data_IF_014032223546
#
_entry.id   IF_014032223546
#
_cell.length_a   1.000
_cell.length_b   1.000
_cell.length_c   1.000
_cell.angle_alpha   90.00
_cell.angle_beta   90.00
_cell.angle_gamma   90.00
#
_symmetry.space_group_name_H-M   'P 1'
#
loop_
_entity.id
_entity.type
_entity.pdbx_description
1 polymer ?
#
# COMPACT_ATOMS: atom_id res chain seq x y z
N UNK A 1 -31.12 -41.00 -6.89
CA UNK A 1 -29.99 -40.66 -6.43
C UNK A 1 -29.39 -39.72 -6.12
N UNK A 2 -28.77 -39.56 -5.00
CA UNK A 2 -28.30 -38.28 -4.01
C UNK A 2 -26.66 -37.68 -4.66
N UNK A 3 -26.98 -37.03 -5.69
CA UNK A 3 -25.19 -36.36 -5.86
C UNK A 3 -24.77 -35.41 -4.71
N UNK A 4 -23.60 -36.10 -4.39
CA UNK A 4 -22.99 -35.81 -3.87
C UNK A 4 -22.05 -34.77 -4.09
N UNK A 5 -21.87 -33.22 -4.01
CA UNK A 5 -21.48 -32.55 -4.68
C UNK A 5 -19.86 -32.03 -3.92
N UNK A 6 -19.09 -32.66 -3.85
CA UNK A 6 -17.81 -31.79 -2.78
C UNK A 6 -17.17 -31.04 -3.03
N UNK A 7 -17.75 -29.79 -2.31
CA UNK A 7 -17.48 -28.24 -2.49
C UNK A 7 -16.17 -28.24 -2.02
N UNK A 8 -14.77 -28.63 -2.31
CA UNK A 8 -13.37 -28.04 -1.94
C UNK A 8 -13.43 -26.30 -1.92
N UNK A 9 -13.33 -26.68 -0.14
CA UNK A 9 -13.00 -25.07 -0.31
C UNK A 9 -11.55 -25.02 -0.42
N UNK A 10 -10.80 -23.99 -0.95
CA UNK A 10 -9.68 -23.39 -1.54
C UNK A 10 -9.79 -22.57 -0.40
N UNK A 11 -8.92 -22.24 0.80
CA UNK A 11 -8.98 -21.56 1.46
C UNK A 11 -7.37 -20.65 1.84
N UNK A 12 -6.58 -21.11 0.99
CA UNK A 12 -5.24 -20.94 1.01
C UNK A 12 -4.64 -19.57 0.31
N UNK A 13 -5.15 -19.26 -0.50
CA UNK A 13 -4.63 -18.26 -1.69
C UNK A 13 -5.22 -16.75 -1.86
N UNK A 14 -6.30 -16.45 -0.47
CA UNK A 14 -6.72 -15.11 -0.22
C UNK A 14 -5.80 -14.36 0.74
N UNK A 15 -5.54 -15.22 1.65
CA UNK A 15 -4.53 -15.25 3.13
C UNK A 15 -3.30 -14.33 2.34
N UNK A 16 -2.75 -14.89 1.78
CA UNK A 16 -1.43 -14.40 1.07
C UNK A 16 -1.58 -12.69 0.38
N UNK A 17 -2.45 -12.63 -0.46
CA UNK A 17 -3.16 -11.47 -0.70
C UNK A 17 -2.98 -10.38 0.28
N UNK A 18 -3.64 -10.83 1.04
CA UNK A 18 -3.98 -9.89 2.54
C UNK A 18 -2.21 -9.37 3.02
N UNK A 19 -1.73 -10.13 3.39
CA UNK A 19 -0.82 -10.22 4.21
C UNK A 19 0.50 -8.78 3.29
N UNK A 20 0.81 -8.59 1.49
CA UNK A 20 1.40 -7.88 0.82
C UNK A 20 0.62 -6.54 0.75
N UNK A 21 -0.66 -6.46 0.97
CA UNK A 21 -1.39 -5.38 1.27
C UNK A 21 -0.67 -4.66 2.73
N UNK A 22 -0.77 -5.44 3.83
CA UNK A 22 -0.78 -5.03 5.11
C UNK A 22 0.90 -4.94 5.18
N UNK A 23 1.91 -5.34 4.54
CA UNK A 23 3.46 -4.97 4.18
C UNK A 23 3.23 -3.68 3.64
N UNK A 24 2.62 -3.32 2.50
CA UNK A 24 2.42 -1.66 2.00
C UNK A 24 2.36 -0.86 3.00
N UNK A 25 0.76 -1.24 3.26
CA UNK A 25 0.76 0.38 4.83
C UNK A 25 1.76 0.59 5.74
N UNK A 26 2.44 -1.05 6.06
CA UNK A 26 3.39 -0.44 7.31
C UNK A 26 4.67 -0.02 6.83
N UNK A 27 5.17 0.44 5.42
CA UNK A 27 6.37 0.93 5.25
C UNK A 27 5.66 2.25 5.19
N UNK A 28 6.54 2.84 5.66
CA UNK A 28 6.40 4.58 5.38
C UNK A 28 7.77 4.75 4.28
N UNK A 29 7.63 5.88 3.65
CA UNK A 29 8.55 6.36 2.69
C UNK A 29 8.34 8.39 3.43
N UNK A 30 9.67 8.64 3.31
CA UNK A 30 10.39 10.03 2.97
C UNK A 30 10.57 10.39 1.85
N UNK A 31 9.62 11.31 1.00
CA UNK A 31 10.19 11.69 -0.28
C UNK A 31 10.77 13.24 -0.20
N UNK A 32 12.13 13.36 -0.69
CA UNK A 32 12.09 15.22 -0.53
C UNK A 32 12.47 15.22 -2.00
N UNK A 33 11.97 16.48 -2.53
CA UNK A 33 12.16 16.63 -4.03
C UNK A 33 12.89 18.31 -3.48
N UNK A 34 13.66 18.71 -4.67
CA UNK A 34 14.85 20.06 -4.68
C UNK A 34 15.23 19.99 -6.33
N UNK A 35 13.99 21.45 -6.57
CA UNK A 35 13.87 21.99 -7.92
C UNK A 35 14.36 23.33 -7.62
N UNK A 36 15.10 23.83 -8.44
CA UNK A 36 15.50 25.93 -8.36
C UNK A 36 14.86 26.71 -7.87
N UNK A 37 13.16 26.05 -7.86
CA UNK A 37 12.08 27.48 -7.13
C UNK A 37 11.65 26.67 -6.33
N UNK A 38 11.10 25.33 -6.20
CA UNK A 38 10.39 25.01 -5.34
C UNK A 38 11.43 23.63 -4.59
N UNK A 39 10.98 23.47 -3.13
CA UNK A 39 11.36 22.51 -2.40
C UNK A 39 10.07 21.94 -1.97
N UNK A 40 9.99 20.38 -2.03
CA UNK A 40 9.09 20.06 -1.44
C UNK A 40 9.73 18.59 -0.49
N UNK A 41 8.43 17.87 0.14
CA UNK A 41 8.95 16.81 1.27
C UNK A 41 7.33 16.33 1.51
N UNK A 42 7.42 15.17 1.34
CA UNK A 42 5.99 14.34 1.43
C UNK A 42 6.21 13.06 2.41
N UNK A 43 5.86 12.36 3.43
CA UNK A 43 5.59 11.27 3.84
C UNK A 43 4.12 10.55 3.14
N UNK A 44 5.02 9.33 2.63
CA UNK A 44 3.82 8.75 2.65
C UNK A 44 3.77 7.19 2.81
N UNK A 45 3.27 6.39 2.78
CA UNK A 45 2.59 5.01 2.69
C UNK A 45 2.96 4.00 1.80
N UNK A 46 3.53 2.89 1.90
CA UNK A 46 3.96 1.90 1.04
C UNK A 46 2.62 1.60 0.08
N UNK A 47 1.30 1.64 0.18
CA UNK A 47 -0.15 2.12 -0.92
C UNK A 47 -0.36 3.18 -1.48
N UNK A 48 0.74 4.23 -0.92
CA UNK A 48 0.84 5.19 -2.05
C UNK A 48 -0.38 6.33 -0.81
N UNK A 49 -0.49 6.13 0.19
CA UNK A 49 -1.48 6.84 0.75
C UNK A 49 -0.56 8.27 1.41
N UNK A 50 -0.85 9.40 1.41
CA UNK A 50 -0.17 10.54 1.79
C UNK A 50 -0.29 10.76 3.00
N UNK A 51 0.56 10.52 3.98
CA UNK A 51 0.51 11.28 5.53
C UNK A 51 0.67 12.64 5.21
N UNK A 52 1.90 13.25 5.18
CA UNK A 52 2.06 14.64 5.61
C UNK A 52 2.66 15.21 3.86
N UNK A 53 2.56 16.98 3.52
CA UNK A 53 3.11 17.30 2.56
C UNK A 53 3.49 18.43 3.01
N UNK A 54 4.40 19.55 2.86
CA UNK A 54 4.88 20.66 2.66
C UNK A 54 5.64 20.95 1.10
N UNK A 55 5.02 22.33 0.64
CA UNK A 55 6.01 22.93 -0.07
C UNK A 55 6.93 23.91 0.30
N UNK A 56 7.89 24.38 -0.24
CA UNK A 56 8.17 25.69 0.35
C UNK A 56 8.71 26.51 -1.03
N UNK A 57 8.22 27.22 -1.35
CA UNK A 57 8.51 28.06 -2.63
C UNK A 57 9.64 29.50 -2.19
N UNK A 58 10.54 29.82 -2.81
CA UNK A 58 10.92 31.35 -2.21
C UNK A 58 11.09 32.47 -3.45
#
# INVERSE_FOLDING_TARGET
>A
MKSFTKTISTSSSASSFNRIAEIRDDIVVLGIETSCDDTAAAVVRGNGEILSQVISSQ
#
